data_IF_323907950921
#
_entry.id   IF_323907950921
#
_cell.length_a   1.000
_cell.length_b   1.000
_cell.length_c   1.000
_cell.angle_alpha   90.00
_cell.angle_beta   90.00
_cell.angle_gamma   90.00
#
_symmetry.space_group_name_H-M   'P 1'
#
loop_
_entity.id
_entity.type
_entity.pdbx_description
1 polymer ?
#
# COMPACT_ATOMS: atom_id res chain seq x y z
N UNK A 1 -6.90 25.81 10.85
CA UNK A 1 -6.04 24.60 9.86
C UNK A 1 -5.50 24.08 10.83
N UNK A 2 -5.19 22.80 10.87
CA UNK A 2 -4.77 22.02 12.01
C UNK A 2 -3.66 21.87 11.04
N UNK A 3 -2.45 21.77 11.21
CA UNK A 3 -1.05 21.45 10.61
C UNK A 3 -1.27 20.28 10.05
N UNK A 4 -0.89 20.06 8.48
CA UNK A 4 -1.11 19.02 7.80
C UNK A 4 0.12 17.93 8.85
N UNK A 5 1.28 17.96 9.16
CA UNK A 5 1.45 17.27 10.06
C UNK A 5 1.14 16.16 11.17
N UNK A 6 -0.30 16.51 11.28
CA UNK A 6 -1.07 15.35 12.00
C UNK A 6 -1.33 14.02 11.27
N UNK A 7 -1.71 14.14 10.26
CA UNK A 7 -1.82 13.24 9.03
C UNK A 7 -1.09 11.92 9.04
N UNK A 8 0.26 12.77 8.56
CA UNK A 8 1.43 12.01 8.18
C UNK A 8 1.62 10.54 8.96
N UNK A 9 1.34 9.99 9.85
CA UNK A 9 1.99 8.69 10.02
C UNK A 9 0.65 7.76 9.62
N UNK A 10 -0.72 7.74 9.51
CA UNK A 10 -1.56 7.73 8.71
C UNK A 10 -0.96 7.68 7.82
N UNK A 11 -0.86 8.48 6.80
CA UNK A 11 -0.13 8.24 5.60
C UNK A 11 0.56 7.02 4.84
N UNK A 12 1.89 7.36 6.07
CA UNK A 12 3.11 5.99 5.68
C UNK A 12 2.43 5.05 6.65
N UNK A 13 1.43 4.34 7.31
CA UNK A 13 0.85 3.55 7.83
C UNK A 13 0.16 3.03 6.72
N UNK A 14 -0.90 3.52 6.15
CA UNK A 14 -1.61 3.07 4.49
C UNK A 14 -0.59 2.68 3.70
N UNK A 15 0.23 3.94 3.04
CA UNK A 15 1.32 3.58 1.70
C UNK A 15 2.06 2.21 2.12
N UNK A 16 2.81 2.15 3.11
CA UNK A 16 3.69 1.48 3.52
C UNK A 16 2.73 -0.12 4.00
N UNK A 17 1.94 -0.25 4.45
CA UNK A 17 1.12 -1.28 4.66
C UNK A 17 0.65 -1.90 3.08
N UNK A 18 0.14 -1.07 2.62
CA UNK A 18 -0.72 -1.20 1.22
C UNK A 18 0.37 -1.88 0.32
N UNK A 19 1.50 -1.71 0.11
CA UNK A 19 2.87 -1.83 -0.62
C UNK A 19 3.16 -3.34 -0.10
N UNK A 20 3.29 -3.67 1.73
CA UNK A 20 4.16 -4.72 2.00
C UNK A 20 2.70 -5.83 1.11
N UNK A 21 1.55 -5.53 1.96
CA UNK A 21 0.39 -6.41 1.26
C UNK A 21 0.18 -7.05 -0.24
N UNK A 22 0.55 -5.94 -1.23
CA UNK A 22 0.70 -6.21 -2.36
C UNK A 22 2.07 -6.88 -2.91
N UNK A 23 3.33 -6.62 -1.66
CA UNK A 23 4.71 -7.22 -2.18
C UNK A 23 4.48 -8.71 -2.00
N UNK A 24 3.76 -9.28 -0.34
CA UNK A 24 3.47 -9.96 -0.11
C UNK A 24 2.61 -11.46 -0.97
N UNK A 25 2.01 -10.67 -1.54
CA UNK A 25 0.96 -11.25 -2.35
C UNK A 25 1.85 -11.94 -3.80
N UNK A 26 2.67 -11.02 -4.66
CA UNK A 26 3.89 -11.48 -5.48
C UNK A 26 4.93 -12.29 -4.93
N UNK A 27 5.56 -11.90 -3.92
CA UNK A 27 6.54 -13.28 -3.62
C UNK A 27 5.64 -13.85 -2.78
N UNK A 28 4.58 -14.45 -2.24
CA UNK A 28 3.76 -15.82 -2.08
C UNK A 28 3.93 -16.18 -3.41
N UNK A 29 3.15 -15.62 -4.30
CA UNK A 29 2.97 -16.23 -5.75
C UNK A 29 4.59 -17.00 -6.48
N UNK A 30 5.35 -15.97 -6.27
CA UNK A 30 6.92 -16.56 -6.61
C UNK A 30 7.38 -17.47 -5.74
N UNK A 31 7.24 -17.73 -4.25
CA UNK A 31 7.63 -19.16 -3.54
C UNK A 31 6.09 -20.39 -3.71
N UNK A 32 4.97 -20.29 -4.23
CA UNK A 32 4.34 -21.22 -4.66
C UNK A 32 4.70 -21.89 -6.02
N UNK A 33 5.41 -20.84 -6.96
CA UNK A 33 5.58 -21.18 -7.97
C UNK A 33 7.07 -21.91 -8.23
N UNK A 34 7.58 -21.56 -7.46
CA UNK A 34 9.53 -22.34 -6.58
C UNK A 34 8.94 -23.38 -6.13
N UNK A 35 8.30 -24.71 -7.13
CA UNK A 35 8.26 -25.81 -6.52
C UNK A 35 9.30 -27.00 -5.65
N UNK A 36 10.61 -27.02 -6.97
CA UNK A 36 11.41 -27.60 -7.21
C UNK A 36 12.59 -27.42 -6.12
N UNK A 37 12.94 -26.10 -5.61
CA UNK A 37 13.88 -25.76 -5.53
C UNK A 37 13.67 -24.97 -3.61
N UNK A 38 14.12 -26.05 -2.96
CA UNK A 38 13.95 -25.72 -1.53
C UNK A 38 15.16 -24.38 -1.12
N UNK A 39 16.01 -24.41 -1.45
CA UNK A 39 17.20 -23.63 -1.52
C UNK A 39 16.47 -22.00 -2.37
N UNK A 40 16.23 -22.12 -3.03
CA UNK A 40 15.83 -21.06 -3.67
C UNK A 40 14.72 -20.31 -2.61
N UNK A 41 13.05 -20.97 -2.68
CA UNK A 41 12.02 -21.02 -1.29
C UNK A 41 12.52 -20.22 -0.14
N UNK A 42 13.61 -20.76 0.49
CA UNK A 42 14.02 -20.07 1.34
C UNK A 42 14.52 -18.74 1.55
N UNK A 43 15.45 -18.63 -0.14
CA UNK A 43 16.00 -17.21 -0.08
C UNK A 43 15.23 -16.28 -0.19
N UNK A 44 13.74 -16.59 -0.85
CA UNK A 44 12.72 -16.02 -0.59
C UNK A 44 12.20 -15.47 0.75
N UNK A 45 11.82 -16.89 1.08
CA UNK A 45 11.20 -16.54 3.06
C UNK A 45 12.40 -15.46 3.29
N UNK A 46 13.76 -15.63 3.15
CA UNK A 46 14.65 -14.90 3.99
C UNK A 46 14.19 -12.95 3.37
N UNK A 47 14.18 -13.21 2.05
CA UNK A 47 14.14 -11.65 1.74
C UNK A 47 12.56 -11.25 1.88
N UNK A 48 11.43 -12.05 2.34
CA UNK A 48 10.32 -11.26 2.92
C UNK A 48 10.59 -10.46 4.62
N UNK A 49 11.79 -10.70 4.89
CA UNK A 49 12.33 -10.12 6.58
C UNK A 49 11.95 -8.87 6.16
N UNK A 50 12.40 -7.92 5.05
CA UNK A 50 11.96 -6.38 4.91
C UNK A 50 10.71 -6.22 4.79
N UNK A 51 9.68 -7.45 4.17
CA UNK A 51 8.09 -6.80 4.39
C UNK A 51 8.24 -7.03 6.24
N UNK A 52 8.31 -7.38 6.86
CA UNK A 52 7.81 -7.00 7.88
C UNK A 52 8.52 -6.37 8.88
N UNK A 53 9.42 -5.99 8.40
CA UNK A 53 10.54 -4.48 9.06
C UNK A 53 9.33 -3.39 8.56
N UNK A 54 9.02 -3.22 7.31
CA UNK A 54 8.16 -1.78 6.64
C UNK A 54 6.69 -2.01 7.53
N UNK A 55 6.12 -3.07 7.64
CA UNK A 55 5.08 -3.05 8.31
C UNK A 55 5.20 -2.67 9.72
N UNK A 56 5.90 -3.44 10.66
CA UNK A 56 6.35 -2.81 11.45
C UNK A 56 6.78 -1.30 11.93
N UNK A 57 7.41 -0.85 10.87
CA UNK A 57 7.73 0.80 10.79
C UNK A 57 6.05 1.70 10.37
N UNK A 58 5.32 0.94 9.82
CA UNK A 58 4.00 1.72 9.16
C UNK A 58 2.75 1.84 10.75
N UNK A 59 2.69 0.20 11.38
CA UNK A 59 2.64 0.28 12.78
C UNK A 59 3.31 1.28 13.72
N UNK A 60 4.36 1.77 13.69
CA UNK A 60 4.94 2.28 14.87
C UNK A 60 4.45 4.15 14.30
N UNK A 61 4.53 4.16 13.26
CA UNK A 61 3.94 5.75 12.53
C UNK A 61 2.17 5.56 13.20
N UNK A 62 1.18 4.23 13.43
CA UNK A 62 -0.13 4.67 13.69
C UNK A 62 0.24 4.17 15.14
N UNK A 63 0.86 3.89 15.70
CA UNK A 63 0.64 4.02 17.19
C UNK A 63 1.24 5.40 17.75
N UNK A 64 2.08 5.85 16.92
CA UNK A 64 2.74 7.30 17.32
C UNK A 64 1.82 8.20 17.28
N UNK A 65 0.72 8.38 16.04
CA UNK A 65 -0.72 9.07 16.05
C UNK A 65 -1.80 8.56 17.04
N UNK A 66 -1.94 7.66 17.90
CA UNK A 66 -2.76 7.26 18.09
C UNK A 66 -2.39 7.73 19.71
N UNK A 67 -0.93 8.61 20.31
CA UNK A 67 -0.45 8.95 21.39
C UNK A 67 -0.63 8.09 22.57
N UNK A 68 -0.58 7.11 22.77
CA UNK A 68 -0.60 5.79 23.22
C UNK A 68 -0.81 3.89 22.92
N UNK A 69 -0.46 3.39 23.39
CA UNK A 69 -1.00 1.58 22.99
C UNK A 69 -2.08 1.36 23.37
N UNK A 70 -2.26 1.94 24.58
CA UNK A 70 -3.77 1.66 25.55
C UNK A 70 -5.11 1.58 24.30
N UNK A 71 -4.79 3.09 24.14
CA UNK A 71 -6.21 3.40 22.82
C UNK A 71 -5.95 2.32 21.96
N UNK A 72 -4.66 1.60 21.20
CA UNK A 72 -5.08 1.09 20.19
C UNK A 72 -5.53 -0.39 20.88
N UNK A 73 -5.28 -1.09 22.03
CA UNK A 73 -6.08 -1.99 22.26
C UNK A 73 -7.57 -1.67 22.82
N UNK A 74 -8.01 -0.48 23.07
CA UNK A 74 -9.36 -0.13 23.63
C UNK A 74 -10.07 -0.13 22.55
N UNK A 75 -9.37 0.48 21.70
CA UNK A 75 -10.15 0.80 19.88
C UNK A 75 -10.92 -1.12 19.67
N UNK A 76 -9.78 -2.19 19.85
CA UNK A 76 -10.39 -3.54 19.71
C UNK A 76 -11.95 -3.74 20.35
N UNK A 77 -12.01 -3.17 21.46
CA UNK A 77 -13.66 -3.21 21.85
C UNK A 77 -14.60 -2.53 20.99
N UNK A 78 -14.11 -2.39 19.93
CA UNK A 78 -15.47 -1.22 18.81
C UNK A 78 -15.08 -2.10 17.33
N UNK A 79 -14.54 -3.45 17.63
CA UNK A 79 -14.38 -4.63 16.30
C UNK A 79 -15.91 -4.69 15.68
N UNK A 80 -16.28 -4.63 14.71
CA UNK A 80 -17.53 -4.86 13.92
C UNK A 80 -18.16 -3.93 14.10
N UNK A 81 -18.29 -2.37 14.82
CA UNK A 81 -18.65 -1.59 14.90
C UNK A 81 -18.24 -0.22 14.88
N UNK A 82 -16.79 -0.17 14.21
CA UNK A 82 -16.27 1.41 13.75
C UNK A 82 -15.13 0.84 12.85
N UNK A 83 -14.74 1.53 11.48
CA UNK A 83 -14.17 1.76 10.64
C UNK A 83 -13.01 1.49 11.29
N UNK A 84 -12.16 2.02 12.25
CA UNK A 84 -11.13 2.38 12.96
C UNK A 84 -10.84 1.65 13.26
N UNK A 85 -11.93 0.69 14.10
CA UNK A 85 -11.30 -0.51 15.11
C UNK A 85 -10.96 -1.80 13.78
N UNK A 86 -11.79 -1.95 13.08
CA UNK A 86 -11.62 -3.00 11.87
C UNK A 86 -10.24 -2.82 11.29
N UNK A 87 -9.89 -1.79 10.89
CA UNK A 87 -8.85 -1.52 10.24
C UNK A 87 -7.13 -2.02 10.86
N UNK A 88 -7.22 -1.70 12.52
CA UNK A 88 -6.39 -2.05 13.79
C UNK A 88 -6.30 -3.22 13.60
N UNK A 89 -7.39 -4.10 13.80
CA UNK A 89 -7.50 -5.39 13.75
C UNK A 89 -7.33 -6.07 12.52
N UNK A 90 -7.90 -5.56 11.87
CA UNK A 90 -7.25 -6.38 10.16
C UNK A 90 -5.76 -6.09 9.96
N UNK A 91 -5.63 -5.23 10.31
CA UNK A 91 -3.62 -5.06 9.96
C UNK A 91 -2.98 -5.69 11.17
N UNK A 92 -3.49 -5.72 12.27
CA UNK A 92 -2.65 -6.54 13.56
C UNK A 92 -3.07 -7.97 13.47
N UNK A 93 -4.30 -8.71 12.78
CA UNK A 93 -4.26 -9.91 12.30
C UNK A 93 -3.33 -10.38 10.98
N UNK A 94 -3.40 -9.27 10.23
CA UNK A 94 -2.58 -9.49 8.86
C UNK A 94 -0.68 -9.46 9.15
N UNK A 95 -0.34 -9.15 10.08
CA UNK A 95 1.11 -8.35 10.83
C UNK A 95 1.61 -10.03 11.91
N UNK A 96 -0.15 -10.55 12.53
CA UNK A 96 0.76 -11.38 13.15
C UNK A 96 0.55 -12.54 12.42
N UNK A 97 -0.26 -13.05 11.86
CA UNK A 97 -0.24 -14.46 10.68
C UNK A 97 0.43 -14.73 9.95
N UNK A 98 0.50 -12.97 9.25
CA UNK A 98 2.17 -13.08 8.32
C UNK A 98 3.32 -13.54 8.61
N UNK A 99 3.51 -12.61 9.61
CA UNK A 99 4.92 -12.47 10.35
C UNK A 99 4.90 -13.85 11.32
N UNK A 100 4.25 -14.42 11.69
CA UNK A 100 4.48 -15.91 12.36
C UNK A 100 4.96 -16.74 11.61
N UNK A 101 3.68 -16.54 10.32
CA UNK A 101 4.10 -17.89 8.79
C UNK A 101 5.53 -17.87 8.95
N UNK A 102 6.12 -16.73 8.55
CA UNK A 102 7.41 -15.68 7.58
C UNK A 102 7.95 -16.53 9.04
N UNK A 103 8.12 -16.14 9.90
CA UNK A 103 9.18 -16.63 11.22
C UNK A 103 9.43 -18.20 11.25
N UNK A 104 8.49 -18.49 11.42
CA UNK A 104 8.37 -20.63 11.51
C UNK A 104 9.20 -21.44 9.89
N UNK A 105 8.43 -20.57 8.54
CA UNK A 105 9.14 -20.68 7.63
C UNK A 105 10.45 -20.36 7.62
N UNK A 106 11.01 -19.04 8.10
CA UNK A 106 13.21 -18.95 8.62
C UNK A 106 13.32 -19.86 9.07
N UNK A 107 13.06 -20.45 9.95
CA UNK A 107 13.39 -21.84 10.78
C UNK A 107 13.40 -23.09 10.39
N UNK A 108 12.79 -22.63 9.66
CA UNK A 108 12.61 -24.15 8.61
C UNK A 108 11.96 -25.20 9.49
N UNK A 109 11.06 -24.89 10.22
CA UNK A 109 9.89 -25.85 11.25
C UNK A 109 8.66 -25.74 10.31
N UNK A 110 8.51 -25.74 9.34
CA UNK A 110 7.66 -25.71 8.92
C UNK A 110 7.19 -26.81 7.67
N UNK A 111 6.66 -27.66 8.20
CA UNK A 111 5.42 -28.17 6.95
C UNK A 111 5.15 -27.82 5.85
N UNK A 112 5.45 -28.52 4.56
CA UNK A 112 4.90 -28.20 3.26
C UNK A 112 3.51 -27.82 3.07
N UNK A 113 2.73 -28.56 3.19
CA UNK A 113 1.35 -28.35 3.11
C UNK A 113 1.04 -27.23 4.11
N UNK A 114 1.08 -27.49 5.33
CA UNK A 114 0.82 -26.37 6.37
C UNK A 114 1.26 -24.86 5.68
N UNK A 115 2.68 -24.61 5.61
CA UNK A 115 3.15 -23.42 4.97
C UNK A 115 2.67 -23.25 4.26
N UNK A 116 2.12 -23.92 2.76
CA UNK A 116 1.08 -23.06 1.98
C UNK A 116 -0.20 -22.79 1.84
N UNK A 117 -0.52 -23.69 2.97
CA UNK A 117 -2.16 -22.90 3.38
C UNK A 117 -1.98 -21.42 4.13
N UNK A 118 -1.26 -21.35 5.32
CA UNK A 118 -1.21 -20.25 5.89
C UNK A 118 -0.43 -19.13 4.81
N UNK A 119 0.84 -19.19 4.19
CA UNK A 119 0.31 -18.26 2.99
C UNK A 119 -0.40 -17.57 2.45
N UNK A 120 -1.20 -18.49 2.30
CA UNK A 120 -2.79 -18.16 1.00
C UNK A 120 -3.19 -17.10 1.95
N UNK A 121 -3.74 -17.95 3.28
CA UNK A 121 -4.50 -16.79 4.18
C UNK A 121 -3.67 -15.61 4.92
N UNK A 122 -2.30 -15.60 4.26
CA UNK A 122 -1.73 -14.80 5.08
C UNK A 122 -1.67 -13.80 3.45
N UNK A 123 -1.92 -13.76 2.47
CA UNK A 123 -1.88 -13.24 1.52
C UNK A 123 -3.73 -12.74 1.50
N UNK A 124 -4.41 -13.23 1.35
CA UNK A 124 -5.93 -13.17 1.43
C UNK A 124 -5.74 -11.52 2.74
N UNK A 125 -5.31 -12.07 3.68
CA UNK A 125 -5.52 -11.10 4.96
C UNK A 125 -4.85 -9.65 4.66
N UNK A 126 -3.76 -9.82 3.73
CA UNK A 126 -3.62 -8.83 3.37
C UNK A 126 -4.42 -7.42 2.12
N UNK A 127 -5.35 -8.45 1.88
CA UNK A 127 -6.53 -7.99 0.41
C UNK A 127 -7.55 -7.22 1.78
N UNK A 128 -7.70 -8.33 2.61
CA UNK A 128 -8.78 -7.59 4.04
C UNK A 128 -8.53 -6.31 4.16
N UNK A 129 -6.89 -6.13 4.93
CA UNK A 129 -6.36 -5.30 5.46
C UNK A 129 -6.67 -4.20 4.65
N UNK A 130 -6.53 -4.24 3.35
CA UNK A 130 -6.32 -2.69 2.16
C UNK A 130 -8.14 -2.57 2.48
N UNK A 131 -8.84 -3.33 2.53
CA UNK A 131 -10.36 -2.95 2.02
C UNK A 131 -10.73 -2.17 3.41
N UNK A 132 -10.47 -3.20 5.16
CA UNK A 132 -10.49 -2.27 5.99
C UNK A 132 -10.21 -0.81 5.94
N UNK A 133 -8.71 -0.49 5.74
CA UNK A 133 -8.54 0.49 5.06
C UNK A 133 -9.43 1.40 4.74
N UNK A 134 -9.56 1.49 3.30
CA UNK A 134 -10.51 1.98 2.93
C UNK A 134 -12.31 2.21 3.40
N UNK A 135 -12.40 1.30 4.29
CA UNK A 135 -13.76 1.45 4.48
C UNK A 135 -13.49 2.59 5.77
N UNK A 136 -12.31 2.77 6.34
CA UNK A 136 -12.58 4.05 7.45
C UNK A 136 -12.69 5.56 6.75
N UNK A 137 -12.73 5.38 5.73
CA UNK A 137 -12.67 6.49 4.70
C UNK A 137 -14.31 6.42 4.34
N UNK A 138 -14.57 5.59 3.89
CA UNK A 138 -15.97 5.86 2.92
C UNK A 138 -17.29 6.27 4.13
N UNK A 139 -16.93 7.56 4.50
CA UNK A 139 -18.04 8.10 5.53
C UNK A 139 -19.17 8.98 4.70
N UNK A 140 -19.93 8.89 4.74
CA UNK A 140 -20.95 9.71 3.97
C UNK A 140 -20.71 11.16 4.12
N UNK A 141 -20.61 11.46 5.25
CA UNK A 141 -20.43 13.09 5.57
C UNK A 141 -19.24 13.78 4.69
N UNK A 142 -18.11 12.95 4.54
CA UNK A 142 -17.40 13.66 3.41
C UNK A 142 -17.07 12.97 2.32
N UNK A 143 -18.02 14.20 1.51
CA UNK A 143 -18.07 13.81 0.06
C UNK A 143 -16.94 13.60 -0.69
N UNK A 144 -15.73 14.37 -0.49
CA UNK A 144 -14.31 13.94 -1.16
C UNK A 144 -14.13 12.77 -0.49
N UNK A 145 -14.03 11.77 -0.10
CA UNK A 145 -13.86 10.73 0.64
C UNK A 145 -14.58 9.47 0.10
N UNK A 146 -16.09 9.71 0.09
CA UNK A 146 -17.09 8.46 0.16
C UNK A 146 -17.18 8.60 -1.53
N UNK A 147 -16.43 7.81 -2.13
CA UNK A 147 -16.56 7.51 -3.65
C UNK A 147 -15.83 6.24 -3.98
N UNK A 148 -15.90 5.64 -5.04
CA UNK A 148 -15.56 4.39 -5.55
C UNK A 148 -13.87 4.63 -5.72
N UNK A 149 -13.46 6.09 -6.30
CA UNK A 149 -12.48 6.57 -6.38
C UNK A 149 -11.11 6.11 -4.97
N UNK A 150 -11.63 6.00 -3.96
CA UNK A 150 -10.95 6.13 -2.83
C UNK A 150 -10.66 4.76 -2.59
N UNK A 151 -11.22 3.70 -2.80
CA UNK A 151 -11.15 2.58 -2.82
C UNK A 151 -10.05 1.75 -3.85
N UNK A 152 -10.60 2.17 -5.45
CA UNK A 152 -9.32 1.96 -6.32
C UNK A 152 -8.21 2.76 -5.98
N UNK A 153 -8.01 3.74 -5.88
CA UNK A 153 -6.33 4.69 -4.77
C UNK A 153 -5.74 3.50 -4.34
N UNK A 154 -6.15 3.19 -3.39
CA UNK A 154 -5.83 2.47 -1.84
C UNK A 154 -5.57 0.84 -2.69
N UNK A 155 -5.84 0.05 -3.48
CA UNK A 155 -5.56 -1.26 -4.15
C UNK A 155 -4.55 -0.71 -5.30
N UNK A 156 -4.62 0.62 -6.03
CA UNK A 156 -3.42 1.03 -6.89
C UNK A 156 -2.42 1.17 -6.13
N UNK A 157 -2.16 1.72 -5.19
CA UNK A 157 -1.13 2.15 -4.30
C UNK A 157 -0.48 0.48 -3.93
N UNK A 158 -1.32 -0.22 -3.47
CA UNK A 158 -0.58 -1.85 -3.63
C UNK A 158 -0.18 -2.42 -5.09
N UNK A 159 -0.85 -2.22 -6.16
CA UNK A 159 -0.68 -2.85 -7.67
C UNK A 159 0.67 -1.90 -8.06
N UNK A 160 1.19 -0.43 -7.53
CA UNK A 160 2.11 -0.18 -8.42
C UNK A 160 3.81 -0.75 -7.22
N UNK A 161 3.63 -0.35 -5.93
CA UNK A 161 4.30 -0.64 -4.84
C UNK A 161 4.86 -2.17 -4.95
N UNK A 162 3.92 -2.46 -5.05
CA UNK A 162 3.78 -4.26 -4.12
C UNK A 162 4.79 -4.63 -5.25
N UNK A 163 4.27 -5.15 -6.47
CA UNK A 163 5.08 -6.06 -7.27
C UNK A 163 6.73 -5.05 -7.55
N UNK A 164 7.09 -3.98 -7.89
CA UNK A 164 8.25 -3.01 -7.28
C UNK A 164 8.64 -3.71 -6.50
N UNK A 165 8.47 -3.72 -4.97
CA UNK A 165 8.74 -3.95 -3.87
C UNK A 165 9.52 -6.05 -3.93
N UNK A 166 8.50 -6.60 -4.57
CA UNK A 166 8.89 -8.00 -4.40
C UNK A 166 9.94 -8.15 -5.56
N UNK A 167 10.14 -7.49 -6.71
CA UNK A 167 11.22 -7.55 -7.52
C UNK A 167 12.14 -7.37 -6.89
N UNK A 168 11.91 -6.36 -6.01
CA UNK A 168 13.70 -5.90 -5.15
C UNK A 168 14.38 -6.91 -4.59
N UNK A 169 13.16 -7.63 -3.69
CA UNK A 169 13.52 -8.91 -2.87
C UNK A 169 14.08 -10.33 -3.46
N UNK A 170 13.58 -10.55 -4.77
CA UNK A 170 13.73 -11.54 -5.90
C UNK A 170 15.09 -11.23 -6.17
N UNK A 171 15.25 -9.45 -7.00
CA UNK A 171 16.75 -9.71 -7.10
C UNK A 171 17.62 -9.50 -6.15
N UNK A 172 17.53 -8.91 -5.07
CA UNK A 172 18.31 -9.42 -3.75
C UNK A 172 18.88 -10.83 -3.67
N UNK A 173 17.76 -11.42 -3.61
CA UNK A 173 17.84 -13.09 -3.49
C UNK A 173 18.27 -13.68 -4.61
N UNK A 174 18.76 -13.57 -5.79
CA UNK A 174 19.32 -13.94 -6.65
C UNK A 174 18.23 -14.81 -6.93
N UNK A 175 16.80 -14.93 -7.20
CA UNK A 175 16.06 -15.94 -7.57
C UNK A 175 15.10 -15.55 -9.02
N UNK A 176 15.41 -15.98 -9.61
CA UNK A 176 14.36 -15.54 -10.95
C UNK A 176 13.01 -15.11 -10.71
N UNK A 177 13.09 -13.80 -11.54
CA UNK A 177 11.55 -13.28 -11.50
C UNK A 177 10.84 -13.23 -12.64
N UNK A 178 9.40 -13.12 -12.41
CA UNK A 178 8.85 -13.10 -13.94
C UNK A 178 8.27 -11.40 -14.16
N UNK A 179 9.64 -11.07 -14.20
CA UNK A 179 9.76 -9.03 -13.64
C UNK A 179 8.51 -8.31 -15.23
N UNK A 180 8.56 -8.81 -16.55
CA UNK A 180 7.31 -8.58 -17.34
C UNK A 180 5.90 -8.63 -16.63
N UNK A 181 5.42 -10.04 -16.43
CA UNK A 181 4.49 -9.76 -16.03
C UNK A 181 4.06 -8.83 -15.06
N UNK A 182 4.61 -9.02 -13.93
CA UNK A 182 4.35 -8.27 -12.52
C UNK A 182 4.89 -6.35 -13.01
N UNK A 183 5.44 -5.92 -13.74
CA UNK A 183 5.88 -4.91 -14.53
C UNK A 183 5.14 -4.12 -14.99
N UNK A 184 4.19 -5.64 -16.12
CA UNK A 184 2.90 -4.87 -17.27
C UNK A 184 1.99 -4.91 -16.20
N UNK A 185 1.15 -5.12 -14.87
CA UNK A 185 0.56 -5.38 -14.04
C UNK A 185 0.87 -3.61 -13.08
N UNK A 186 2.21 -3.23 -12.80
CA UNK A 186 2.41 -2.08 -12.14
C UNK A 186 2.30 -0.74 -13.37
N UNK A 187 2.54 -1.35 -14.33
CA UNK A 187 2.54 -0.11 -15.75
C UNK A 187 0.52 -0.03 -16.17
N UNK A 188 -0.56 -0.77 -16.07
CA UNK A 188 -1.31 -1.04 -16.22
C UNK A 188 -2.04 -0.39 -15.13
N UNK A 189 -1.68 -0.46 -13.51
CA UNK A 189 -1.96 0.21 -12.64
C UNK A 189 -1.50 1.46 -12.70
N UNK A 190 -0.72 2.20 -13.35
CA UNK A 190 -0.49 3.08 -13.57
C UNK A 190 -1.14 3.87 -14.25
N UNK A 191 -1.78 3.90 -15.54
CA UNK A 191 -2.59 4.39 -16.61
C UNK A 191 -3.97 4.14 -15.72
N UNK A 192 -4.71 3.36 -14.64
CA UNK A 192 -5.48 3.38 -14.21
C UNK A 192 -5.50 4.40 -13.42
N UNK A 193 -4.38 4.86 -12.40
CA UNK A 193 -4.57 5.65 -11.56
C UNK A 193 -4.48 6.91 -12.20
N UNK A 194 -3.57 7.53 -13.53
CA UNK A 194 -3.57 8.59 -14.03
C UNK A 194 -5.63 8.88 -14.70
N UNK A 195 -6.24 7.55 -14.89
CA UNK A 195 -7.46 7.94 -15.21
C UNK A 195 -8.16 8.52 -14.00
N UNK A 196 -7.66 7.46 -12.91
CA UNK A 196 -8.46 8.41 -11.56
C UNK A 196 -8.25 9.53 -11.41
N UNK A 197 -7.17 9.55 -11.14
CA UNK A 197 -6.59 11.18 -10.70
C UNK A 197 -7.52 12.06 -12.05
N UNK A 198 -7.33 11.90 -13.21
CA UNK A 198 -8.44 12.90 -13.84
C UNK A 198 -10.11 13.43 -13.77
N UNK A 199 -10.55 11.84 -13.29
CA UNK A 199 -11.61 11.56 -13.30
C UNK A 199 -12.34 12.47 -11.64
N UNK A 200 -11.73 12.29 -10.94
CA UNK A 200 -11.43 12.41 -9.80
C UNK A 200 -11.38 14.28 -9.35
N UNK A 201 -10.75 14.54 -10.16
CA UNK A 201 -10.25 15.93 -10.30
C UNK A 201 -11.08 16.56 -11.04
N UNK A 202 -11.76 16.28 -11.97
CA UNK A 202 -13.28 16.78 -12.09
C UNK A 202 -14.62 16.24 -11.42
N UNK A 203 -14.77 15.09 -10.88
CA UNK A 203 -15.44 15.10 -10.16
C UNK A 203 -15.43 16.17 -8.57
N UNK A 204 -14.33 16.10 -8.20
CA UNK A 204 -13.96 17.79 -7.11
C UNK A 204 -14.94 18.99 -7.60
N UNK A 205 -14.19 19.55 -8.90
CA UNK A 205 -15.26 20.38 -9.46
C UNK A 205 -16.38 20.63 -9.08
N UNK A 206 -17.55 19.50 -8.86
CA UNK A 206 -18.71 19.62 -9.28
C UNK A 206 -19.78 19.41 -7.34
N UNK A 207 -18.18 19.14 -6.74
CA UNK A 207 -18.30 19.33 -4.88
C UNK A 207 -17.78 20.46 -4.58
N UNK A 208 -19.15 21.39 -3.65
CA UNK A 208 -18.85 22.77 -3.01
C UNK A 208 -19.85 22.46 -1.50
N UNK A 209 -19.51 23.06 -0.75
CA UNK A 209 -20.11 23.42 0.78
C UNK A 209 -20.94 24.91 0.40
N UNK A 210 -21.30 25.42 1.51
CA UNK A 210 -22.02 26.67 1.71
C UNK A 210 -20.35 27.85 1.68
N UNK A 211 -19.12 27.38 2.09
CA UNK A 211 -18.40 28.04 2.41
C UNK A 211 -17.32 28.37 1.16
N UNK A 212 -17.29 26.67 0.73
CA UNK A 212 -15.86 26.67 -0.22
C UNK A 212 -15.99 25.69 -1.24
N UNK A 213 -15.23 25.68 -2.73
CA UNK A 213 -15.49 24.73 -3.37
C UNK A 213 -14.15 23.70 -3.09
N UNK A 214 -14.45 21.78 -3.12
CA UNK A 214 -13.45 21.08 -3.04
C UNK A 214 -11.80 21.68 -3.64
N UNK A 215 -11.99 21.84 -4.64
CA UNK A 215 -11.19 22.45 -5.94
C UNK A 215 -9.88 23.17 -5.26
N UNK A 216 -10.35 24.21 -4.30
CA UNK A 216 -9.63 25.16 -3.60
C UNK A 216 -8.85 24.81 -2.39
N UNK A 217 -9.56 23.48 -1.61
CA UNK A 217 -8.79 22.83 -0.70
C UNK A 217 -7.54 23.00 -0.36
N UNK A 218 -6.94 22.35 -1.46
CA UNK A 218 -5.35 22.41 -1.63
C UNK A 218 -4.66 23.78 -2.69
N UNK A 219 -4.04 24.12 -2.77
CA UNK A 219 -3.35 24.98 -3.32
C UNK A 219 -2.47 24.13 -4.33
N UNK A 220 -2.37 24.64 -5.74
CA UNK A 220 -1.78 23.41 -6.88
C UNK A 220 -1.82 22.59 -6.62
N UNK A 221 -3.42 21.77 -6.43
CA UNK A 221 -3.59 20.17 -6.66
C UNK A 221 -2.80 19.69 -7.73
N UNK A 222 -3.49 20.80 -8.63
CA UNK A 222 -3.13 19.90 -10.11
C UNK A 222 -1.47 20.21 -10.46
N UNK A 223 -0.62 20.51 -10.00
CA UNK A 223 0.53 20.77 -9.94
C UNK A 223 0.97 19.37 -9.53
N UNK A 224 0.93 19.70 -7.45
CA UNK A 224 1.22 18.04 -7.16
C UNK A 224 0.86 16.97 -7.61
N UNK A 225 -0.27 17.00 -8.38
CA UNK A 225 -0.61 15.88 -8.84
C UNK A 225 0.26 15.15 -10.40
N UNK A 226 0.50 16.30 -10.93
CA UNK A 226 1.27 16.35 -11.98
C UNK A 226 2.79 15.83 -11.21
N UNK A 227 3.42 16.33 -10.54
CA UNK A 227 4.61 15.34 -9.19
C UNK A 227 4.62 14.20 -9.12
N UNK A 228 3.16 13.94 -8.64
CA UNK A 228 2.85 12.55 -8.27
C UNK A 228 3.07 11.66 -9.10
N UNK A 229 2.37 11.93 -10.41
CA UNK A 229 2.33 11.13 -11.31
C UNK A 229 3.94 11.15 -12.11
N UNK A 230 4.76 11.86 -12.00
CA UNK A 230 6.33 12.05 -12.62
C UNK A 230 6.89 11.14 -11.84
N UNK A 231 6.66 11.26 -10.10
CA UNK A 231 7.48 10.01 -9.46
C UNK A 231 6.71 8.92 -9.47
N UNK A 232 5.64 8.46 -10.11
CA UNK A 232 5.15 7.29 -10.21
C UNK A 232 6.01 6.36 -11.81
N UNK A 233 5.81 7.33 -12.83
CA UNK A 233 6.40 7.33 -14.00
C UNK A 233 8.09 7.06 -13.76
N UNK A 234 8.69 8.11 -13.32
CA UNK A 234 10.51 7.89 -13.45
C UNK A 234 10.57 6.82 -12.48
N UNK A 235 9.81 6.58 -10.93
CA UNK A 235 9.77 5.04 -10.33
C UNK A 235 9.49 3.69 -11.15
N UNK A 236 8.54 3.32 -12.31
CA UNK A 236 8.61 2.53 -12.72
C UNK A 236 9.12 2.44 -13.40
N UNK A 237 9.98 3.34 -14.76
CA UNK A 237 10.85 3.33 -15.41
C UNK A 237 11.61 2.75 -15.13
N UNK A 238 12.66 2.94 -13.44
CA UNK A 238 13.92 2.42 -13.16
C UNK A 238 13.88 1.16 -13.36
N UNK A 239 12.49 0.40 -13.47
CA UNK A 239 12.01 -1.10 -13.24
C UNK A 239 12.36 -1.55 -14.97
N UNK A 240 10.73 -0.48 -15.81
CA UNK A 240 11.05 -1.24 -16.97
C UNK A 240 11.84 -0.93 -17.84
N UNK A 241 12.40 -0.02 -17.86
CA UNK A 241 13.45 0.62 -19.25
C UNK A 241 14.74 -0.40 -18.97
N UNK A 242 15.23 -0.98 -18.44
CA UNK A 242 16.03 -2.03 -18.11
C UNK A 242 15.34 -3.25 -18.74
N UNK A 243 14.11 -3.62 -18.83
CA UNK A 243 13.67 -4.87 -19.23
C UNK A 243 13.28 -4.65 -21.03
N UNK A 244 12.70 -3.58 -20.97
CA UNK A 244 12.82 -2.84 -22.88
C UNK A 244 13.96 -2.99 -23.48
N UNK A 245 14.67 -3.06 -22.48
CA UNK A 245 16.44 -2.83 -23.38
C UNK A 245 16.95 -4.61 -23.29
N UNK A 246 16.35 -5.43 -22.93
CA UNK A 246 16.44 -6.76 -22.86
C UNK A 246 17.86 -6.87 -21.37
N UNK A 247 17.86 -6.02 -20.74
CA UNK A 247 19.03 -6.14 -19.40
C UNK A 247 17.77 -6.40 -18.08
N UNK A 248 18.56 -7.33 -17.21
CA UNK A 248 18.20 -7.44 -15.87
C UNK A 248 18.02 -5.94 -15.34
N UNK A 249 17.06 -5.69 -14.58
CA UNK A 249 17.20 -4.73 -13.58
C UNK A 249 17.93 -4.44 -12.78
N UNK A 250 18.85 -3.72 -12.49
CA UNK A 250 19.81 -3.45 -11.32
C UNK A 250 18.99 -3.56 -10.07
N UNK A 251 19.69 -3.85 -8.79
CA UNK A 251 19.23 -3.84 -7.49
C UNK A 251 19.28 -2.04 -7.43
N UNK A 252 19.95 -1.37 -7.36
CA UNK A 252 19.76 0.08 -7.22
C UNK A 252 18.96 0.72 -7.59
N UNK A 253 18.59 0.37 -8.88
CA UNK A 253 17.52 0.60 -10.14
C UNK A 253 16.24 0.73 -9.46
N UNK A 254 16.11 -0.88 -8.76
CA UNK A 254 14.99 -1.26 -8.67
C UNK A 254 14.28 -0.19 -6.79
N UNK A 255 15.26 -0.24 -5.66
CA UNK A 255 15.24 0.54 -4.49
C UNK A 255 15.03 1.88 -5.64
N UNK A 256 15.91 2.75 -5.95
CA UNK A 256 15.56 3.98 -6.24
C UNK A 256 13.68 4.16 -6.71
N UNK A 257 13.94 3.36 -7.95
CA UNK A 257 12.40 3.07 -8.28
C UNK A 257 11.30 2.52 -7.09
N UNK A 258 11.49 2.27 -6.43
CA UNK A 258 10.71 1.85 -5.24
C UNK A 258 10.44 3.02 -4.15
N UNK A 259 11.85 3.66 -4.26
CA UNK A 259 11.49 5.02 -3.41
C UNK A 259 11.03 6.25 -3.73
N UNK A 260 11.31 6.08 -5.01
CA UNK A 260 9.73 7.03 -5.76
C UNK A 260 8.86 7.09 -6.09
N UNK A 261 8.38 5.47 -6.25
CA UNK A 261 7.03 4.81 -6.28
C UNK A 261 6.46 5.49 -5.16
N UNK A 262 6.72 5.17 -3.92
CA UNK A 262 6.23 5.22 -2.63
C UNK A 262 6.36 7.02 -2.14
N UNK A 263 6.94 7.63 -2.46
CA UNK A 263 7.10 9.43 -2.99
C UNK A 263 6.12 9.74 -3.31
N UNK A 264 5.41 9.05 -4.62
CA UNK A 264 4.56 9.15 -5.54
C UNK A 264 3.48 8.88 -4.53
N UNK A 265 3.26 7.82 -3.85
CA UNK A 265 1.49 7.10 -3.03
C UNK A 265 1.82 8.23 -2.00
N UNK A 266 3.33 8.40 -1.18
CA UNK A 266 3.15 9.21 0.35
C UNK A 266 2.21 10.72 -0.76
N UNK A 267 2.83 11.29 -1.61
CA UNK A 267 2.13 12.35 -1.96
C UNK A 267 0.46 12.37 -2.30
N UNK A 268 0.31 11.31 -3.27
CA UNK A 268 -1.11 11.29 -3.35
C UNK A 268 -1.90 11.12 -2.02
N UNK A 269 -1.50 10.23 -1.40
CA UNK A 269 -2.23 10.26 -0.21
C UNK A 269 -2.09 11.33 0.80
N UNK A 270 -1.41 11.80 0.85
CA UNK A 270 -1.74 13.50 1.49
C UNK A 270 -2.21 14.38 0.76
N UNK A 271 -2.29 14.80 -0.40
CA UNK A 271 -3.53 15.48 -1.04
C UNK A 271 -4.79 14.42 -0.94
N UNK A 272 -5.12 13.34 -0.59
CA UNK A 272 -6.57 12.97 -0.32
C UNK A 272 -7.02 13.36 0.91
N UNK A 273 -5.44 13.16 2.15
CA UNK A 273 -6.35 13.77 3.67
C UNK A 273 -6.82 15.00 3.35
N UNK A 274 -5.91 15.89 2.48
CA UNK A 274 -5.84 17.16 2.48
C UNK A 274 -7.09 17.79 1.58
N UNK A 275 -7.92 16.74 0.86
CA UNK A 275 -9.19 16.81 0.24
C UNK A 275 -10.18 16.87 1.61
N UNK A 276 -9.88 16.56 3.19
CA UNK A 276 -10.90 16.73 3.89
C UNK A 276 -11.92 17.97 4.03
N UNK A 277 -13.62 17.38 3.43
CA UNK A 277 -14.02 18.49 3.98
C UNK A 277 -15.65 17.95 4.51
N UNK A 278 -16.24 18.63 5.72
CA UNK A 278 -17.36 17.37 5.93
C UNK A 278 -18.92 18.62 5.92
N UNK A 279 -19.95 17.89 4.99
CA UNK A 279 -21.11 18.66 4.89
C UNK A 279 -22.23 18.27 5.85
N UNK A 280 -23.15 19.24 6.19
CA UNK A 280 -23.85 18.76 7.77
C UNK A 280 -23.23 19.28 8.95
N UNK A 281 -22.35 20.34 8.61
CA UNK A 281 -22.46 21.08 10.10
C UNK A 281 -22.87 22.54 9.71
N UNK A 282 -24.37 22.26 10.20
CA UNK A 282 -25.05 23.51 10.71
C UNK A 282 -24.64 23.99 12.03
N UNK A 283 -23.91 25.82 11.64
CA UNK A 283 -23.33 25.85 12.90
C UNK A 283 -22.65 27.25 12.68
#
# INVERSE_FOLDING_TARGET
MGNGWHEWPLVLFTVLGQCVAGALVVSGLGWLAEKNDPPARQRIVRGMFFLWVVMGLGFLASIMHLGSPMRAFNSLNRVGASGLSNEIAAGSIFFAVGGFWWLVAVLGKMPETLGKLWLLISMVLGIIFILAMTRVYQIETVPTWYTGYTTLAFFLTAFLGGPLFAALLFQASRVPFNSTIFSSISLLALLVCIAVIALQGMALASIHSSVQQASSLIPDYAVLQVCRVALLVIGLGCWICPLVRRKEPHIVGLLLGLILVLGGEILGRGLFYGLHMTVGMAG
#
